data_IF_212088976634
#
_entry.id   IF_212088976634
#
_cell.length_a   1.000
_cell.length_b   1.000
_cell.length_c   1.000
_cell.angle_alpha   90.00
_cell.angle_beta   90.00
_cell.angle_gamma   90.00
#
_symmetry.space_group_name_H-M   'P 1'
#
loop_
_entity.id
_entity.type
_entity.pdbx_description
1 polymer ?
#
# COMPACT_ATOMS: atom_id res chain seq x y z
N UNK A 1 -22.61 -6.05 -13.13
CA UNK A 1 -21.00 -6.00 -12.52
C UNK A 1 -20.27 -6.80 -13.90
N UNK A 2 -19.32 -6.74 -14.12
CA UNK A 2 -18.92 -7.62 -14.81
C UNK A 2 -17.76 -8.58 -13.85
N UNK A 3 -17.59 -9.51 -13.26
CA UNK A 3 -17.05 -10.47 -12.76
C UNK A 3 -15.62 -10.55 -13.53
N UNK A 4 -14.15 -10.58 -12.81
CA UNK A 4 -13.22 -11.21 -13.27
C UNK A 4 -13.24 -12.49 -13.54
N UNK A 5 -12.55 -13.44 -13.98
CA UNK A 5 -12.18 -14.61 -14.37
C UNK A 5 -10.79 -14.96 -13.07
N UNK A 6 -11.34 -15.40 -12.23
CA UNK A 6 -10.61 -15.83 -11.06
C UNK A 6 -9.58 -17.01 -10.87
N UNK A 7 -8.58 -17.02 -10.49
CA UNK A 7 -8.13 -18.61 -10.50
C UNK A 7 -7.77 -18.96 -8.98
N UNK A 8 -8.28 -20.04 -8.08
CA UNK A 8 -8.42 -20.91 -6.92
C UNK A 8 -7.27 -21.60 -7.07
N UNK A 9 -6.27 -21.61 -6.09
CA UNK A 9 -5.29 -22.34 -5.69
C UNK A 9 -5.04 -22.68 -4.37
N UNK A 10 -5.27 -24.41 -4.24
CA UNK A 10 -4.43 -24.27 -2.69
C UNK A 10 -3.14 -23.84 -2.40
N UNK A 11 -3.07 -22.96 -1.02
CA UNK A 11 -1.55 -22.28 -0.44
C UNK A 11 -1.34 -23.42 0.79
N UNK A 12 -0.87 -24.12 0.98
CA UNK A 12 -0.82 -25.10 2.47
C UNK A 12 -1.85 -26.06 2.42
N UNK A 13 -1.73 -26.48 3.73
CA UNK A 13 -3.12 -27.04 4.26
C UNK A 13 -4.39 -26.53 4.60
N UNK A 14 -4.40 -25.27 5.00
CA UNK A 14 -5.26 -24.95 5.80
C UNK A 14 -5.20 -23.38 4.91
N UNK A 15 -4.97 -22.92 3.54
CA UNK A 15 -5.22 -21.66 2.73
C UNK A 15 -5.85 -21.86 1.60
N UNK A 16 -6.39 -20.81 1.00
CA UNK A 16 -7.05 -20.70 -0.55
C UNK A 16 -6.37 -19.40 -1.15
N UNK A 17 -5.33 -19.54 -2.18
CA UNK A 17 -5.30 -18.12 -2.75
C UNK A 17 -5.95 -17.72 -4.16
N UNK A 18 -6.79 -16.67 -4.07
CA UNK A 18 -7.62 -16.49 -5.20
C UNK A 18 -6.87 -15.21 -5.79
N UNK A 19 -6.62 -15.34 -6.86
CA UNK A 19 -5.82 -14.46 -7.79
C UNK A 19 -6.94 -13.94 -9.09
N UNK A 20 -6.71 -12.57 -9.10
CA UNK A 20 -7.05 -11.67 -10.36
C UNK A 20 -6.30 -11.49 -11.37
N UNK A 21 -6.28 -10.99 -12.62
CA UNK A 21 -5.65 -10.95 -13.64
C UNK A 21 -4.54 -10.17 -13.39
N UNK A 22 -2.75 -10.14 -13.79
CA UNK A 22 -1.59 -9.74 -12.73
C UNK A 22 -1.22 -8.64 -13.70
N UNK A 23 -2.19 -7.63 -12.76
CA UNK A 23 -2.29 -5.57 -13.23
C UNK A 23 -2.25 -5.38 -12.17
N UNK A 24 -1.51 -4.39 -11.79
CA UNK A 24 -1.88 -3.10 -11.06
C UNK A 24 -3.08 -2.44 -11.66
N UNK A 25 -4.35 -2.48 -10.99
CA UNK A 25 -5.74 -1.74 -11.55
C UNK A 25 -5.83 -1.35 -10.47
N UNK A 26 -7.10 -0.30 -10.34
CA UNK A 26 -7.90 -0.07 -9.45
C UNK A 26 -9.23 -0.68 -9.68
N UNK A 27 -9.40 -1.04 -11.04
CA UNK A 27 -10.91 -2.12 -11.16
C UNK A 27 -10.34 -3.55 -10.31
N UNK A 28 -9.70 -3.99 -10.41
CA UNK A 28 -9.13 -5.29 -9.64
C UNK A 28 -8.96 -4.73 -8.16
N UNK A 29 -8.23 -3.87 -7.31
CA UNK A 29 -8.60 -3.49 -6.40
C UNK A 29 -9.83 -3.50 -5.85
N UNK A 30 -10.66 -2.73 -6.79
CA UNK A 30 -12.27 -2.53 -6.29
C UNK A 30 -13.33 -4.05 -5.91
N UNK A 31 -12.73 -5.17 -6.75
CA UNK A 31 -12.87 -5.97 -7.10
C UNK A 31 -12.61 -6.97 -5.61
N UNK A 32 -10.97 -6.84 -5.12
CA UNK A 32 -10.64 -7.52 -4.42
C UNK A 32 -10.98 -7.68 -3.16
N UNK A 33 -11.31 -6.27 -3.08
CA UNK A 33 -11.72 -5.04 -1.85
C UNK A 33 -13.14 -5.76 -1.44
N UNK A 34 -13.98 -5.64 -2.20
CA UNK A 34 -15.61 -6.37 -2.61
C UNK A 34 -15.39 -7.39 -1.88
N UNK A 35 -14.75 -8.26 -3.08
CA UNK A 35 -14.94 -9.90 -2.35
C UNK A 35 -14.38 -10.38 -1.24
N UNK A 36 -13.07 -9.72 -0.98
CA UNK A 36 -12.88 -9.57 1.00
C UNK A 36 -13.70 -9.22 1.92
N UNK A 37 -14.41 -8.39 1.65
CA UNK A 37 -15.82 -7.57 2.25
C UNK A 37 -17.00 -8.88 2.51
N UNK A 38 -17.04 -9.26 1.75
CA UNK A 38 -18.31 -10.96 1.44
C UNK A 38 -17.77 -11.56 1.83
N UNK A 39 -16.72 -12.05 2.08
CA UNK A 39 -16.00 -13.14 2.92
C UNK A 39 -16.05 -12.80 4.35
N UNK A 40 -15.44 -11.81 4.71
CA UNK A 40 -15.51 -11.25 5.71
C UNK A 40 -17.06 -11.58 6.95
N UNK A 41 -18.12 -10.90 5.73
CA UNK A 41 -19.49 -10.87 6.88
C UNK A 41 -20.25 -12.30 6.35
N UNK A 42 -19.53 -13.05 5.62
CA UNK A 42 -20.22 -14.62 5.40
C UNK A 42 -19.33 -15.53 6.47
N UNK A 43 -18.00 -15.39 6.60
CA UNK A 43 -17.75 -16.07 7.59
C UNK A 43 -17.06 -15.70 8.88
N UNK A 44 -17.69 -15.06 9.74
CA UNK A 44 -18.12 -14.51 10.66
C UNK A 44 -17.93 -16.20 11.86
N UNK A 45 -18.86 -16.58 11.27
CA UNK A 45 -18.78 -17.90 12.34
C UNK A 45 -17.42 -18.67 12.24
N UNK A 46 -16.59 -18.72 10.73
CA UNK A 46 -15.84 -19.36 10.82
C UNK A 46 -14.41 -18.46 11.33
N UNK A 47 -13.89 -18.40 12.28
CA UNK A 47 -12.49 -17.32 12.19
C UNK A 47 -11.59 -17.56 10.93
N UNK A 48 -11.43 -16.97 9.95
CA UNK A 48 -10.29 -16.77 9.17
C UNK A 48 -9.66 -15.54 8.95
N UNK A 49 -8.52 -15.93 8.55
CA UNK A 49 -7.24 -14.19 8.44
C UNK A 49 -7.46 -14.31 6.64
N UNK A 50 -8.08 -12.90 6.61
CA UNK A 50 -8.02 -12.56 4.73
C UNK A 50 -6.86 -11.77 5.04
N UNK A 51 -5.99 -11.84 3.73
CA UNK A 51 -4.77 -10.78 3.28
C UNK A 51 -5.26 -11.01 2.16
N UNK A 52 -5.12 -9.35 1.76
CA UNK A 52 -5.13 -8.93 0.06
C UNK A 52 -3.88 -8.52 -0.33
N UNK A 53 -3.39 -8.42 -1.32
CA UNK A 53 -2.26 -7.92 -2.16
C UNK A 53 -2.76 -7.41 -3.63
N UNK A 54 -1.83 -6.78 -4.58
CA UNK A 54 -2.53 -5.84 -6.09
C UNK A 54 -3.65 -7.14 -6.51
N UNK A 55 -3.74 -7.97 -6.84
CA UNK A 55 -4.36 -8.83 -7.38
C UNK A 55 -4.64 -10.23 -6.74
N UNK A 56 -4.43 -9.93 -5.48
CA UNK A 56 -4.91 -11.62 -5.32
C UNK A 56 -5.81 -11.29 -3.62
N UNK A 57 -6.36 -12.30 -3.02
CA UNK A 57 -6.76 -12.46 -1.99
C UNK A 57 -5.85 -14.18 -1.41
N UNK A 58 -5.23 -13.84 0.00
CA UNK A 58 -4.61 -15.33 0.58
C UNK A 58 -5.93 -15.80 1.90
N UNK A 59 -6.95 -16.65 2.01
CA UNK A 59 -8.27 -17.04 2.69
C UNK A 59 -7.06 -17.83 3.95
N UNK A 60 -7.21 -17.82 4.76
CA UNK A 60 -6.45 -18.84 6.20
C UNK A 60 -7.43 -19.35 6.96
N UNK A 61 -7.54 -20.40 7.18
CA UNK A 61 -8.21 -21.02 7.67
C UNK A 61 -7.45 -21.24 9.44
N UNK A 62 -8.41 -21.75 10.33
CA UNK A 62 -8.08 -21.97 11.31
C UNK A 62 -7.78 -23.58 11.94
N UNK A 63 -8.37 -23.48 10.45
CA UNK A 63 -7.89 -26.08 10.74
C UNK A 63 -7.70 -26.28 9.22
N UNK A 64 -7.35 -27.23 9.12
CA UNK A 64 -7.05 -27.75 8.18
C UNK A 64 -8.21 -28.46 6.65
N UNK A 65 -7.81 -28.08 5.89
CA UNK A 65 -9.36 -27.93 4.82
C UNK A 65 -8.94 -29.64 4.34
N UNK A 66 -10.40 -30.06 4.65
CA UNK A 66 -10.21 -31.77 4.09
C UNK A 66 -10.70 -31.75 2.99
N UNK A 67 -11.74 -30.89 2.30
CA UNK A 67 -12.11 -30.68 0.99
C UNK A 67 -11.55 -29.39 0.51
N UNK A 68 -10.64 -29.15 -0.13
CA UNK A 68 -9.92 -28.39 -0.94
C UNK A 68 -11.12 -27.53 -2.01
N UNK A 69 -11.53 -28.57 -2.78
CA UNK A 69 -12.89 -28.70 -4.14
C UNK A 69 -13.80 -27.80 -3.47
N UNK A 70 -14.73 -28.45 -2.42
CA UNK A 70 -15.62 -28.18 -1.68
C UNK A 70 -15.66 -26.31 -1.52
N UNK A 71 -14.72 -26.01 -0.65
CA UNK A 71 -14.02 -25.11 -0.19
C UNK A 71 -14.16 -23.88 -1.51
N UNK A 72 -13.17 -24.41 -2.45
CA UNK A 72 -13.43 -23.56 -4.17
C UNK A 72 -14.93 -23.42 -4.38
N UNK A 73 -15.34 -24.78 -4.19
CA UNK A 73 -17.02 -24.12 -4.70
C UNK A 73 -17.62 -22.95 -4.34
N UNK A 74 -17.86 -23.33 -2.87
CA UNK A 74 -18.18 -22.31 -2.30
C UNK A 74 -17.68 -20.95 -2.20
N UNK A 75 -16.40 -20.60 -2.30
CA UNK A 75 -15.64 -19.31 -3.10
C UNK A 75 -16.35 -19.03 -4.10
N UNK A 76 -16.28 -19.47 -5.21
CA UNK A 76 -16.76 -19.25 -6.55
C UNK A 76 -18.06 -18.50 -6.46
N UNK A 77 -19.22 -19.45 -5.70
CA UNK A 77 -20.52 -19.12 -5.89
C UNK A 77 -20.44 -17.72 -5.16
N UNK A 78 -20.07 -17.54 -3.71
CA UNK A 78 -19.77 -16.03 -2.87
C UNK A 78 -19.24 -14.93 -3.93
N UNK A 79 -18.15 -15.25 -4.80
CA UNK A 79 -17.75 -14.47 -5.52
C UNK A 79 -18.91 -13.49 -6.57
N UNK A 80 -19.92 -14.84 -7.05
CA UNK A 80 -20.87 -14.36 -7.92
C UNK A 80 -22.63 -13.88 -7.22
N UNK A 81 -22.08 -13.77 -6.20
CA UNK A 81 -23.42 -13.60 -5.12
C UNK A 81 -23.27 -11.55 -5.58
N UNK A 82 -24.56 -11.12 -5.90
CA UNK A 82 -24.63 -9.91 -6.07
C UNK A 82 -25.11 -9.13 -4.32
N UNK A 83 -24.05 -9.05 -3.63
CA UNK A 83 -24.06 -8.35 -2.18
C UNK A 83 -23.68 -7.51 -2.57
N UNK A 84 -24.94 -6.09 -1.48
CA UNK A 84 -24.90 -5.21 -1.27
C UNK A 84 -23.85 -4.60 -0.20
N UNK A 85 -22.34 -4.40 -0.58
CA UNK A 85 -21.49 -4.30 -0.15
C UNK A 85 -21.63 -2.87 0.28
N UNK A 86 -21.10 -2.34 1.55
CA UNK A 86 -21.58 -0.82 1.81
C UNK A 86 -20.80 0.16 0.90
N UNK A 87 -21.32 0.93 0.60
CA UNK A 87 -20.00 2.17 -0.22
C UNK A 87 -18.70 2.46 0.88
N UNK A 88 -18.07 2.17 0.71
CA UNK A 88 -16.50 2.28 1.88
C UNK A 88 -16.59 4.05 1.97
N UNK A 89 -15.83 4.76 3.37
CA UNK A 89 -15.66 6.20 3.60
C UNK A 89 -14.02 5.76 3.11
N UNK A 90 -13.62 6.30 2.27
CA UNK A 90 -12.33 6.57 1.52
C UNK A 90 -11.79 8.07 1.73
N UNK A 91 -10.17 7.65 2.46
CA UNK A 91 -9.83 8.98 2.65
C UNK A 91 -8.25 9.27 1.56
N UNK A 92 -8.50 10.66 1.69
CA UNK A 92 -7.14 11.28 0.81
C UNK A 92 -6.17 11.42 2.37
N UNK A 93 -5.34 11.51 2.18
CA UNK A 93 -3.81 11.75 3.60
C UNK A 93 -3.10 12.73 2.91
N UNK A 94 -2.70 13.82 3.18
CA UNK A 94 -1.81 14.98 2.76
C UNK A 94 -0.39 14.54 3.83
N UNK A 95 0.96 13.71 3.00
CA UNK A 95 1.81 13.56 3.73
C UNK A 95 2.98 14.13 3.19
N UNK A 96 3.31 14.50 4.05
CA UNK A 96 5.13 15.51 4.13
C UNK A 96 5.88 14.67 3.59
N UNK A 97 6.56 15.43 2.63
CA UNK A 97 8.23 14.95 2.29
C UNK A 97 9.18 15.43 1.92
N UNK A 98 10.46 15.66 2.78
CA UNK A 98 11.56 16.42 2.89
C UNK A 98 11.84 15.59 1.39
N UNK A 99 12.80 15.93 0.34
CA UNK A 99 13.52 15.97 -0.99
C UNK A 99 14.47 16.49 -0.44
N UNK A 100 15.19 16.97 0.40
CA UNK A 100 16.78 17.52 0.58
C UNK A 100 17.52 16.53 0.40
N UNK A 101 18.96 16.62 -0.38
CA UNK A 101 20.19 15.77 -0.68
C UNK A 101 20.20 14.95 0.40
N UNK A 102 20.51 15.60 1.57
CA UNK A 102 20.83 14.50 3.03
C UNK A 102 19.26 13.45 3.05
N UNK A 103 17.92 13.57 3.15
CA UNK A 103 17.08 12.65 2.63
C UNK A 103 17.24 11.37 1.24
N UNK A 104 17.19 12.61 0.48
CA UNK A 104 17.46 11.65 -1.17
C UNK A 104 18.78 11.52 -2.05
N UNK A 105 18.86 10.47 -1.22
CA UNK A 105 20.32 10.33 -1.35
C UNK A 105 20.35 9.47 -2.79
N UNK A 106 19.81 9.19 -3.67
CA UNK A 106 19.46 8.95 -4.83
C UNK A 106 18.96 9.64 -5.92
N UNK A 107 18.35 11.34 -6.07
CA UNK A 107 18.30 11.86 -6.38
C UNK A 107 19.17 12.21 -7.42
N UNK A 108 20.29 12.30 -7.41
CA UNK A 108 21.36 12.77 -8.22
C UNK A 108 21.45 11.83 -9.24
N UNK A 109 21.56 10.35 -8.74
CA UNK A 109 21.83 8.81 -9.65
C UNK A 109 20.47 9.16 -10.78
N UNK A 110 18.98 9.27 -10.57
CA UNK A 110 18.15 9.72 -10.97
C UNK A 110 17.67 10.72 -11.53
N UNK A 111 18.25 11.82 -11.45
CA UNK A 111 18.34 12.74 -12.45
C UNK A 111 19.25 12.54 -13.73
N UNK A 112 20.17 11.96 -13.82
CA UNK A 112 20.83 10.99 -15.06
C UNK A 112 20.23 10.18 -15.13
N UNK A 113 19.55 9.22 -15.10
CA UNK A 113 18.68 8.26 -15.52
C UNK A 113 17.50 8.58 -16.43
N UNK A 114 16.45 9.28 -15.76
CA UNK A 114 15.45 10.17 -16.17
C UNK A 114 15.22 11.31 -17.14
N UNK A 115 16.78 11.90 -17.43
CA UNK A 115 16.83 12.94 -18.13
C UNK A 115 16.35 14.39 -17.21
N UNK A 116 15.33 14.31 -16.02
CA UNK A 116 15.10 14.93 -15.84
C UNK A 116 15.77 16.10 -14.63
N UNK A 117 15.69 16.96 -14.34
CA UNK A 117 16.22 18.00 -12.97
C UNK A 117 15.29 17.27 -11.72
N UNK A 118 16.12 17.70 -10.39
CA UNK A 118 15.08 17.37 -9.29
C UNK A 118 14.08 17.69 -9.19
N UNK A 119 13.88 19.09 -9.30
CA UNK A 119 12.71 19.80 -9.05
C UNK A 119 11.55 19.22 -10.29
N UNK A 120 11.83 18.67 -11.71
CA UNK A 120 10.87 17.73 -12.22
C UNK A 120 10.37 16.89 -11.34
N UNK A 121 11.26 15.61 -11.22
CA UNK A 121 11.59 14.56 -10.30
C UNK A 121 10.40 14.61 -9.33
N UNK A 122 10.77 15.94 -8.06
CA UNK A 122 10.01 15.95 -6.92
C UNK A 122 8.60 16.64 -7.30
N UNK A 123 8.11 17.47 -8.16
CA UNK A 123 6.92 17.64 -9.24
C UNK A 123 6.57 16.84 -9.76
N UNK A 124 6.80 15.96 -10.30
CA UNK A 124 5.96 13.87 -10.47
C UNK A 124 5.55 13.76 -9.86
N UNK A 125 6.71 13.56 -8.72
CA UNK A 125 6.06 12.53 -7.41
C UNK A 125 4.89 13.25 -6.65
N UNK A 126 5.23 14.65 -6.61
CA UNK A 126 4.45 15.42 -5.41
C UNK A 126 2.65 15.71 -5.92
N UNK A 127 2.78 16.03 -7.26
CA UNK A 127 1.91 15.94 -8.08
C UNK A 127 0.42 14.93 -8.46
N UNK A 128 1.31 13.58 -7.75
CA UNK A 128 0.38 12.12 -8.35
C UNK A 128 -0.28 11.95 -7.65
N UNK A 129 -1.34 11.43 -7.49
CA UNK A 129 -2.02 11.25 -6.77
C UNK A 129 -2.20 9.59 -6.61
N UNK A 130 -1.81 8.83 -5.39
CA UNK A 130 -1.57 7.81 -5.37
C UNK A 130 -2.50 7.02 -4.45
N UNK A 131 -2.98 5.29 -4.97
CA UNK A 131 -3.72 4.93 -4.27
C UNK A 131 -2.75 3.44 -3.82
N UNK A 132 -3.35 3.61 -2.52
CA UNK A 132 -2.79 3.00 -1.49
C UNK A 132 -3.51 1.09 -1.96
N UNK A 133 -2.51 -0.03 -2.45
CA UNK A 133 -3.20 -1.02 -2.84
C UNK A 133 -3.47 -1.97 -2.11
N UNK A 134 -2.48 -2.08 -1.17
CA UNK A 134 -2.06 -3.02 0.10
C UNK A 134 -0.62 -2.07 1.05
N UNK A 135 -0.64 -3.17 2.45
CA UNK A 135 -0.17 -2.29 3.25
C UNK A 135 0.60 -4.01 3.54
N UNK A 136 1.58 -4.42 3.40
CA UNK A 136 2.69 -5.30 3.82
C UNK A 136 4.00 -5.05 3.68
N UNK A 137 4.54 -6.08 3.77
CA UNK A 137 6.27 -6.31 4.06
C UNK A 137 6.32 -5.96 5.70
N UNK A 138 6.59 -4.64 5.73
CA UNK A 138 6.52 -4.18 7.08
C UNK A 138 5.34 -4.02 7.62
N UNK A 139 4.51 -4.01 9.14
CA UNK A 139 4.10 -3.29 9.52
C UNK A 139 3.45 -1.47 8.72
N UNK A 140 2.30 -0.79 8.41
CA UNK A 140 2.27 -0.19 7.67
C UNK A 140 3.01 0.77 6.64
N UNK A 141 3.79 -0.14 5.98
CA UNK A 141 4.20 0.18 4.69
C UNK A 141 3.16 -0.05 3.62
N UNK A 142 2.85 1.16 2.77
CA UNK A 142 1.88 1.36 1.65
C UNK A 142 2.68 1.16 0.54
N UNK A 143 2.24 -0.37 -0.36
CA UNK A 143 2.28 -0.51 -1.35
C UNK A 143 1.49 0.79 -2.07
N UNK A 144 1.84 1.82 -2.87
CA UNK A 144 1.63 3.24 -3.66
C UNK A 144 1.21 2.87 -4.93
N UNK A 145 -0.10 2.80 -5.62
CA UNK A 145 0.08 3.10 -7.10
C UNK A 145 0.08 3.91 -7.94
N UNK A 146 0.00 3.90 -9.05
CA UNK A 146 -0.25 5.60 -9.52
C UNK A 146 1.16 6.94 -9.92
N UNK A 147 2.39 6.16 -9.62
CA UNK A 147 3.59 6.57 -10.05
C UNK A 147 3.48 6.86 -11.70
N UNK A 148 3.87 8.16 -11.51
CA UNK A 148 3.98 8.78 -12.98
C UNK A 148 5.29 8.05 -13.73
N UNK A 149 5.03 7.47 -15.19
CA UNK A 149 5.62 6.46 -15.89
C UNK A 149 7.31 7.02 -16.21
N UNK A 150 7.19 8.33 -16.36
CA UNK A 150 8.45 8.87 -16.54
C UNK A 150 9.32 8.28 -15.08
N UNK A 151 9.11 7.90 -13.79
CA UNK A 151 9.96 8.05 -12.74
C UNK A 151 9.78 6.55 -12.70
N UNK A 152 9.33 5.70 -13.59
CA UNK A 152 9.42 4.20 -13.05
C UNK A 152 10.95 3.90 -13.36
N UNK A 153 11.40 2.91 -12.14
CA UNK A 153 12.87 2.86 -12.38
C UNK A 153 13.39 1.24 -11.55
N UNK A 154 13.96 0.16 -11.75
CA UNK A 154 13.86 -0.29 -11.22
C UNK A 154 14.57 -0.59 -10.05
N UNK A 155 14.26 -1.62 -9.23
CA UNK A 155 15.07 -1.71 -7.68
C UNK A 155 16.04 -1.94 -7.91
N UNK A 156 17.14 -1.57 -7.01
CA UNK A 156 18.55 -1.88 -6.78
C UNK A 156 19.02 -3.13 -6.67
N UNK A 157 20.16 -4.00 -7.43
CA UNK A 157 19.77 -5.37 -7.61
C UNK A 157 20.96 -5.74 -6.23
N UNK A 158 21.63 -5.02 -5.68
CA UNK A 158 21.85 -4.99 -4.56
C UNK A 158 21.12 -4.10 -3.36
N UNK A 159 19.89 -4.73 -2.38
CA UNK A 159 19.51 -3.92 -1.34
C UNK A 159 20.32 -3.11 -0.49
N UNK A 160 20.23 -2.32 0.05
CA UNK A 160 20.83 -1.95 1.60
C UNK A 160 20.33 -2.17 2.57
N UNK A 161 21.45 -2.35 3.27
CA UNK A 161 21.03 -3.28 4.68
C UNK A 161 20.52 -2.46 5.81
N UNK A 162 20.43 -0.79 5.68
CA UNK A 162 19.48 -0.38 6.38
C UNK A 162 19.10 0.70 5.19
N UNK A 163 18.25 0.98 5.45
CA UNK A 163 16.83 1.99 4.73
C UNK A 163 16.05 2.72 6.23
N UNK A 164 16.60 4.22 6.11
CA UNK A 164 16.08 4.94 7.29
C UNK A 164 14.43 5.02 7.63
N UNK A 165 14.11 5.09 8.65
CA UNK A 165 12.23 4.91 8.95
C UNK A 165 12.10 6.39 8.19
N UNK A 166 10.96 6.42 7.37
CA UNK A 166 10.70 7.78 6.82
C UNK A 166 10.34 7.69 5.49
N UNK A 167 11.55 7.20 4.97
CA UNK A 167 11.78 6.83 3.94
C UNK A 167 11.17 7.13 2.68
N UNK A 168 11.12 7.45 1.59
CA UNK A 168 10.25 7.62 0.47
C UNK A 168 10.84 6.93 -0.47
N UNK A 169 10.57 6.54 -1.43
CA UNK A 169 11.55 5.94 -2.32
C UNK A 169 10.44 5.28 -3.65
N UNK A 170 11.40 4.82 -4.61
CA UNK A 170 10.90 4.46 -5.93
C UNK A 170 11.40 2.93 -5.78
N UNK A 171 10.43 2.13 -6.73
CA UNK A 171 10.51 0.73 -6.86
C UNK A 171 10.00 0.38 -8.34
N UNK A 172 9.95 0.19 -9.11
CA UNK A 172 9.82 -0.63 -10.24
C UNK A 172 8.40 0.73 -10.83
N UNK A 173 7.29 0.18 -10.54
CA UNK A 173 6.44 0.85 -10.98
C UNK A 173 5.75 1.70 -9.99
N UNK A 174 6.27 1.92 -8.77
CA UNK A 174 5.82 2.10 -7.72
C UNK A 174 6.23 3.01 -6.52
N UNK A 175 5.63 3.77 -5.86
CA UNK A 175 6.09 4.42 -4.65
C UNK A 175 5.81 3.80 -3.25
N UNK A 176 6.90 4.19 -2.32
CA UNK A 176 5.89 3.81 -0.93
C UNK A 176 7.30 4.46 0.21
N UNK A 177 6.51 3.90 1.26
CA UNK A 177 7.29 4.69 2.55
C UNK A 177 8.48 3.62 3.62
N UNK A 178 8.96 3.57 4.00
CA UNK A 178 9.78 2.90 5.00
C UNK A 178 8.91 2.98 6.36
N UNK A 179 8.15 2.38 6.88
CA UNK A 179 7.35 3.11 8.52
C UNK A 179 8.53 2.64 9.62
N UNK A 180 9.74 1.94 8.99
CA UNK A 180 10.71 1.68 10.28
C UNK A 180 12.13 1.31 9.26
N UNK A 181 12.96 1.25 10.33
CA UNK A 181 14.80 1.28 9.59
C UNK A 181 14.24 -0.36 8.92
N UNK A 182 14.55 -0.44 7.64
CA UNK A 182 14.64 -2.46 7.38
C UNK A 182 15.58 -2.19 6.43
N UNK A 183 16.19 -3.29 5.76
CA UNK A 183 16.42 -3.57 4.82
C UNK A 183 15.65 -3.22 3.69
N UNK A 184 16.18 -2.50 2.00
CA UNK A 184 15.40 -2.36 1.21
C UNK A 184 16.22 -2.29 -0.14
N UNK A 185 15.52 -2.02 -1.18
CA UNK A 185 16.01 -2.03 -2.64
C UNK A 185 15.40 -1.03 -3.35
N UNK A 186 14.83 -0.14 -2.90
CA UNK A 186 14.04 1.28 -3.28
C UNK A 186 15.43 1.76 -3.59
N UNK A 187 15.05 2.79 -4.37
CA UNK A 187 15.24 4.32 -4.79
C UNK A 187 15.44 5.18 -3.90
N UNK A 188 15.89 5.84 -2.79
CA UNK A 188 15.29 6.91 -2.16
C UNK A 188 15.55 8.30 -2.39
N UNK A 189 14.26 9.20 -2.35
CA UNK A 189 14.25 10.65 -3.13
C UNK A 189 13.57 11.28 -2.17
N UNK A 190 13.50 10.87 -0.95
CA UNK A 190 13.49 11.56 0.10
C UNK A 190 12.79 11.21 1.44
N UNK A 191 12.16 11.58 2.40
CA UNK A 191 12.08 11.49 4.12
C UNK A 191 10.35 11.87 4.09
N UNK A 192 9.66 11.36 4.87
CA UNK A 192 8.84 11.74 5.66
C UNK A 192 8.99 11.66 7.39
N UNK A 193 8.18 12.67 7.63
CA UNK A 193 8.83 12.66 9.43
C UNK A 193 7.31 12.23 10.33
N UNK A 194 6.56 11.37 9.83
CA UNK A 194 5.13 10.72 10.21
C UNK A 194 5.41 9.43 10.59
N UNK A 195 4.74 9.12 11.52
CA UNK A 195 4.50 7.57 11.99
C UNK A 195 3.48 7.02 10.74
N UNK A 196 3.70 5.97 10.09
CA UNK A 196 3.23 5.37 9.17
C UNK A 196 2.41 3.81 10.05
N UNK A 197 3.03 3.34 11.20
CA UNK A 197 2.22 2.45 12.27
C UNK A 197 2.99 2.82 13.93
N UNK A 198 1.84 2.33 14.42
CA UNK A 198 1.48 2.70 15.57
C UNK A 198 0.98 1.92 16.66
N UNK A 199 1.56 0.74 17.28
CA UNK A 199 0.98 -0.17 17.71
C UNK A 199 0.05 -0.02 19.13
N UNK A 200 0.58 0.99 19.24
CA UNK A 200 -0.60 2.06 20.93
C UNK A 200 -1.91 2.19 20.39
N UNK A 201 -2.18 2.18 19.24
CA UNK A 201 -3.18 2.89 18.92
C UNK A 201 -4.22 1.68 18.75
N UNK A 202 -5.38 1.81 19.03
CA UNK A 202 -6.43 1.36 18.31
C UNK A 202 -6.73 0.98 17.13
N UNK A 203 -6.11 1.80 15.90
CA UNK A 203 -6.40 2.02 14.50
C UNK A 203 -4.37 2.37 14.81
N UNK A 204 -3.88 0.71 14.04
CA UNK A 204 -2.17 1.15 14.42
C UNK A 204 -1.76 1.93 12.98
N UNK A 205 -2.55 1.70 11.86
CA UNK A 205 -2.09 1.93 10.57
C UNK A 205 -3.34 3.37 9.95
N UNK A 206 -2.81 4.54 10.02
CA UNK A 206 -3.79 5.30 9.96
C UNK A 206 -4.36 5.23 8.52
N UNK A 207 -3.75 4.58 7.83
CA UNK A 207 -4.20 4.35 5.89
C UNK A 207 -5.16 3.12 5.87
N UNK A 208 -5.93 2.95 4.65
CA UNK A 208 -6.31 1.62 4.26
C UNK A 208 -6.54 1.33 2.85
N UNK A 209 -6.80 -0.25 2.88
CA UNK A 209 -6.73 -0.23 1.20
C UNK A 209 -7.60 0.57 0.38
N UNK A 210 -7.24 1.33 -0.94
CA UNK A 210 -8.42 2.24 -1.42
C UNK A 210 -8.70 3.61 -0.76
N UNK A 211 -7.50 4.18 0.04
CA UNK A 211 -7.31 4.98 0.42
C UNK A 211 -6.20 5.96 -0.74
N UNK A 212 -6.68 7.20 -0.53
CA UNK A 212 -5.54 8.50 -1.80
C UNK A 212 -4.22 8.26 -0.54
N UNK A 213 -3.43 9.03 -0.98
CA UNK A 213 -1.83 9.15 -0.62
C UNK A 213 -1.82 10.51 -1.66
N UNK A 214 -1.47 11.55 -1.37
CA UNK A 214 -1.37 12.87 -2.12
C UNK A 214 -0.04 13.38 -0.92
N UNK A 215 1.28 12.98 -1.69
CA UNK A 215 2.45 13.92 -1.24
C UNK A 215 2.94 15.33 -1.63
N UNK A 216 3.06 16.03 -0.23
CA UNK A 216 3.33 17.38 -0.53
C UNK A 216 4.88 17.72 -0.20
N UNK A 217 5.63 18.55 -0.79
CA UNK A 217 7.07 18.84 -0.19
C UNK A 217 6.96 19.93 0.70
N UNK A 218 8.22 19.68 1.92
CA UNK A 218 8.24 20.43 3.05
C UNK A 218 10.12 20.22 3.08
N UNK A 219 9.81 22.27 3.42
CA UNK A 219 11.51 22.36 3.62
C UNK A 219 11.86 21.39 5.01
N UNK A 220 13.26 21.45 4.90
CA UNK A 220 13.87 20.64 6.34
C UNK A 220 13.76 20.95 7.16
N UNK A 221 13.37 22.78 7.49
CA UNK A 221 12.94 23.33 8.72
C UNK A 221 11.98 22.80 9.00
N UNK A 222 10.70 22.67 7.93
CA UNK A 222 9.37 22.00 8.26
C UNK A 222 9.37 20.64 8.43
N UNK A 223 10.09 20.02 8.00
CA UNK A 223 10.18 18.26 8.38
C UNK A 223 10.52 18.44 9.92
N UNK A 224 11.69 19.06 10.37
CA UNK A 224 12.24 19.28 11.74
C UNK A 224 10.97 19.66 12.58
N UNK A 225 10.26 20.54 12.46
CA UNK A 225 8.96 20.75 13.23
C UNK A 225 7.93 19.67 13.25
N UNK A 226 7.73 19.16 12.17
CA UNK A 226 6.72 18.07 12.17
C UNK A 226 7.25 17.31 12.97
N UNK A 227 8.62 16.83 12.76
CA UNK A 227 9.21 15.22 13.20
C UNK A 227 8.80 15.89 15.25
N UNK A 228 9.47 16.99 15.56
CA UNK A 228 9.25 16.96 16.73
C UNK A 228 7.62 17.09 17.34
N UNK A 229 6.64 17.35 16.47
CA UNK A 229 5.25 17.17 16.91
C UNK A 229 4.64 15.87 17.01
N UNK A 230 5.98 15.32 16.31
CA UNK A 230 4.94 13.79 15.74
C UNK A 230 5.74 13.01 17.43
N UNK A 231 6.93 13.20 18.02
CA UNK A 231 8.07 12.52 18.95
C UNK A 231 7.15 13.08 19.67
N UNK A 232 6.39 14.49 20.12
CA UNK A 232 5.68 14.86 21.06
C UNK A 232 4.28 14.01 21.69
N UNK A 233 3.90 13.27 20.23
CA UNK A 233 2.50 12.38 20.27
C UNK A 233 1.28 13.78 19.71
N UNK A 234 1.38 14.80 19.30
CA UNK A 234 0.35 16.34 19.41
C UNK A 234 0.35 16.35 17.59
N UNK A 235 1.15 15.59 16.64
CA UNK A 235 1.09 15.73 15.17
C UNK A 235 -0.60 15.03 15.04
N UNK A 236 -1.08 15.52 14.43
CA UNK A 236 -2.48 15.15 13.01
C UNK A 236 -2.11 14.89 11.87
N UNK A 237 -1.99 14.05 11.16
CA UNK A 237 -2.11 13.86 9.38
C UNK A 237 -3.30 14.34 9.26
N UNK A 238 -3.02 15.51 8.31
CA UNK A 238 -4.32 16.04 7.13
C UNK A 238 -5.03 14.90 6.50
N UNK A 239 -6.82 14.92 6.42
CA UNK A 239 -7.07 14.23 5.63
C UNK A 239 -8.37 14.75 5.36
N UNK A 240 -8.89 14.05 3.90
CA UNK A 240 -10.67 14.57 4.02
C UNK A 240 -10.98 13.35 3.14
N UNK A 241 -11.90 13.25 3.39
CA UNK A 241 -13.15 12.46 3.07
C UNK A 241 -13.48 12.02 1.43
N UNK A 242 -13.08 10.82 0.84
CA UNK A 242 -13.45 11.25 -0.60
C UNK A 242 -14.55 9.72 -1.12
N UNK A 243 -15.29 10.22 -1.82
CA UNK A 243 -16.22 9.31 -2.28
C UNK A 243 -15.55 7.77 -2.97
N UNK A 244 -15.67 6.84 -2.72
CA UNK A 244 -15.30 5.54 -3.04
C UNK A 244 -16.10 5.10 -4.14
#
# INVERSE_FOLDING_TARGET
MNHFELTYKPFGERSILVEWPSKIDESILSDVLRFKEILQKEHIKEKVHIKSAYNSLLIIYNHTIENIYDKISVLKRLYLEESRVNKRVLRRWMVPVCYDDIFGIDLDELTKEFQLSKSEIIELHSKSNYTVFFIGFLPGFLYLGGLDERLHFPRKETPRLKVAKGAVAIGGKQTGVYPNESPGGWNIIGNSPINFFDVSKEVPCFAQSGDRISFYQVSKKEYDNIKALVEAGVYQIESEVIDG
#
